data_IF_344411844756
#
_entry.id   IF_344411844756
#
_cell.length_a   1.000
_cell.length_b   1.000
_cell.length_c   1.000
_cell.angle_alpha   90.00
_cell.angle_beta   90.00
_cell.angle_gamma   90.00
#
_symmetry.space_group_name_H-M   'P 1'
#
loop_
_entity.id
_entity.type
_entity.pdbx_description
1 polymer ?
#
# COMPACT_ATOMS: atom_id res chain seq x y z
N UNK A 1 -14.54 1.69 -19.71
CA UNK A 1 -14.58 3.01 -18.76
C UNK A 1 -13.36 3.86 -19.88
N UNK A 2 -14.06 5.36 -19.24
CA UNK A 2 -13.29 6.12 -20.21
C UNK A 2 -11.79 6.48 -19.45
N UNK A 3 -10.84 6.80 -20.59
CA UNK A 3 -9.63 6.86 -20.10
C UNK A 3 -8.80 8.02 -20.05
N UNK A 4 -8.15 7.97 -18.73
CA UNK A 4 -7.80 9.77 -18.66
C UNK A 4 -6.28 9.70 -19.49
N UNK A 5 -5.75 11.24 -19.63
CA UNK A 5 -4.50 11.41 -20.71
C UNK A 5 -3.76 12.05 -19.43
N UNK A 6 -2.06 11.97 -19.74
CA UNK A 6 -1.08 12.59 -19.28
C UNK A 6 -1.46 13.95 -18.30
N UNK A 7 -2.44 14.87 -19.28
CA UNK A 7 -2.39 15.90 -18.74
C UNK A 7 -3.78 16.46 -17.91
N UNK A 8 -4.56 15.05 -18.04
CA UNK A 8 -5.84 15.00 -16.39
C UNK A 8 -5.02 14.61 -15.65
N UNK A 9 -3.66 14.27 -15.37
CA UNK A 9 -3.12 13.56 -14.22
C UNK A 9 -2.96 15.22 -13.11
N UNK A 10 -3.86 14.85 -11.43
CA UNK A 10 -3.33 15.99 -11.22
C UNK A 10 -2.20 16.32 -10.37
N UNK A 11 -1.01 16.29 -10.55
CA UNK A 11 0.17 16.31 -9.63
C UNK A 11 0.53 16.90 -8.98
N UNK A 12 -0.07 16.38 -7.31
CA UNK A 12 0.70 17.03 -6.15
C UNK A 12 1.63 17.90 -6.17
N UNK A 13 1.95 19.55 -5.86
CA UNK A 13 2.71 19.97 -5.18
C UNK A 13 3.95 19.47 -5.01
N UNK A 14 4.05 18.68 -4.23
CA UNK A 14 5.21 17.86 -3.38
C UNK A 14 5.99 17.10 -4.37
N UNK A 15 5.82 16.49 -5.22
CA UNK A 15 6.08 16.20 -6.51
C UNK A 15 7.15 17.12 -7.24
N UNK A 16 8.50 16.46 -6.78
CA UNK A 16 9.62 17.58 -7.91
C UNK A 16 9.50 17.60 -8.78
N UNK A 17 9.64 18.90 -9.53
CA UNK A 17 9.55 19.13 -11.11
C UNK A 17 10.06 17.80 -11.53
N UNK A 18 11.63 17.39 -11.01
CA UNK A 18 12.55 16.27 -11.93
C UNK A 18 11.38 14.98 -12.20
N UNK A 19 10.89 14.98 -10.91
CA UNK A 19 9.95 13.06 -10.58
C UNK A 19 8.58 13.24 -10.75
N UNK A 20 8.19 14.50 -11.89
CA UNK A 20 6.48 14.69 -12.56
C UNK A 20 6.26 13.91 -13.72
N UNK A 21 7.00 13.31 -14.30
CA UNK A 21 6.76 12.50 -15.49
C UNK A 21 6.76 11.46 -14.93
N UNK A 22 7.36 10.75 -14.30
CA UNK A 22 7.76 9.63 -13.13
C UNK A 22 6.41 9.71 -12.30
N UNK A 23 6.19 9.75 -11.91
CA UNK A 23 4.77 10.59 -11.11
C UNK A 23 3.74 10.02 -11.93
N UNK A 24 3.60 11.18 -13.00
CA UNK A 24 2.17 11.04 -13.99
C UNK A 24 2.28 9.26 -14.93
N UNK A 25 3.79 8.77 -15.32
CA UNK A 25 3.57 7.32 -15.55
C UNK A 25 3.30 6.54 -14.39
N UNK A 26 3.36 6.62 -13.47
CA UNK A 26 3.02 5.70 -11.89
C UNK A 26 1.75 5.50 -11.99
N UNK A 27 1.37 6.74 -11.84
CA UNK A 27 -0.26 7.27 -11.79
C UNK A 27 -1.33 6.49 -12.47
N UNK A 28 -1.01 6.42 -14.07
CA UNK A 28 -1.27 5.74 -14.95
C UNK A 28 -1.01 4.38 -15.08
N UNK A 29 -0.07 3.95 -14.83
CA UNK A 29 0.63 2.16 -14.66
C UNK A 29 -1.01 1.72 -13.58
N UNK A 30 -0.78 2.44 -12.56
CA UNK A 30 -1.18 2.06 -11.25
C UNK A 30 -2.97 1.79 -11.11
N UNK A 31 -3.27 2.73 -12.12
CA UNK A 31 -4.99 2.68 -12.36
C UNK A 31 -5.44 2.66 -13.71
N UNK A 32 -4.43 2.08 -14.85
CA UNK A 32 -4.58 2.01 -15.72
C UNK A 32 -5.50 2.44 -16.89
N UNK A 33 -4.55 3.61 -16.53
CA UNK A 33 -4.96 5.19 -17.50
C UNK A 33 -6.18 5.63 -17.62
N UNK A 34 -7.47 4.87 -16.29
CA UNK A 34 -8.93 5.32 -15.99
C UNK A 34 -8.96 6.40 -14.89
N UNK A 35 -8.11 6.68 -13.70
CA UNK A 35 -7.84 7.33 -12.79
C UNK A 35 -8.90 6.86 -11.67
N UNK A 36 -9.11 5.19 -11.73
CA UNK A 36 -9.41 4.32 -10.88
C UNK A 36 -8.29 3.25 -10.70
N UNK A 37 -8.17 3.03 -8.78
CA UNK A 37 -7.19 2.29 -8.63
C UNK A 37 -8.33 0.80 -8.25
N UNK A 38 -7.74 -0.39 -8.83
CA UNK A 38 -8.15 -1.84 -8.53
C UNK A 38 -6.46 -2.35 -8.08
N UNK A 39 -6.87 -2.09 -6.71
CA UNK A 39 -5.77 -2.85 -6.13
C UNK A 39 -5.83 -4.13 -5.28
N UNK A 40 -5.14 -5.10 -6.23
CA UNK A 40 -4.96 -6.21 -5.52
C UNK A 40 -3.81 -6.51 -4.09
N UNK A 41 -4.78 -6.70 -3.14
CA UNK A 41 -4.15 -6.55 -1.75
C UNK A 41 -3.08 -8.32 -1.08
N UNK A 42 -1.91 -8.14 -1.15
CA UNK A 42 -1.10 -9.68 -1.07
C UNK A 42 -0.36 -9.34 0.16
N UNK A 43 -0.56 -8.61 1.29
CA UNK A 43 -0.10 -8.64 2.31
C UNK A 43 -0.03 -8.79 3.47
N UNK A 44 -1.43 -10.10 3.70
CA UNK A 44 -2.06 -10.55 4.68
C UNK A 44 -1.16 -11.81 5.20
N UNK A 45 0.07 -11.90 4.50
CA UNK A 45 0.97 -13.49 4.98
C UNK A 45 1.49 -13.02 6.50
N UNK A 46 1.61 -11.28 6.58
CA UNK A 46 2.25 -11.25 7.62
C UNK A 46 0.85 -10.40 8.81
N UNK A 47 0.43 -9.98 8.27
CA UNK A 47 -1.26 -9.25 9.00
C UNK A 47 -2.17 -10.73 9.45
N UNK A 48 -2.30 -11.50 8.98
CA UNK A 48 -3.18 -12.62 9.58
C UNK A 48 -2.22 -14.02 9.52
N UNK A 49 -1.01 -14.37 9.27
CA UNK A 49 -0.13 -15.18 9.50
C UNK A 49 -0.70 -16.09 8.29
N UNK A 50 -0.97 -17.56 8.67
CA UNK A 50 -1.46 -18.40 7.30
C UNK A 50 -2.73 -18.59 7.36
N UNK A 51 -3.51 -17.75 8.46
CA UNK A 51 -4.58 -18.15 8.31
C UNK A 51 -5.70 -17.82 7.36
N UNK A 52 -5.24 -16.95 6.00
CA UNK A 52 -6.11 -16.65 4.96
C UNK A 52 -5.51 -17.44 3.93
N UNK A 53 -4.61 -18.32 3.90
CA UNK A 53 -3.61 -18.91 2.60
C UNK A 53 -3.70 -20.71 3.42
N UNK A 54 -4.12 -20.92 4.24
CA UNK A 54 -4.49 -22.14 4.49
C UNK A 54 -5.11 -22.52 5.54
N UNK A 55 -6.54 -23.87 5.66
CA UNK A 55 -7.36 -23.74 6.42
C UNK A 55 -8.78 -23.95 5.30
N UNK A 56 -10.03 -24.94 6.01
CA UNK A 56 -11.14 -25.16 5.55
C UNK A 56 -11.86 -23.86 5.02
N UNK A 57 -12.36 -24.33 4.25
CA UNK A 57 -12.74 -23.42 2.80
C UNK A 57 -11.75 -22.45 1.59
N UNK A 58 -10.62 -22.28 1.84
CA UNK A 58 -9.36 -22.14 1.21
C UNK A 58 -8.65 -23.08 0.34
N UNK A 59 -8.37 -22.68 -1.12
CA UNK A 59 -7.85 -23.15 -2.10
C UNK A 59 -6.63 -24.10 -1.91
N UNK A 60 -6.23 -25.37 -1.56
CA UNK A 60 -4.46 -25.08 -1.59
C UNK A 60 -3.73 -24.95 -1.83
N UNK A 61 -3.79 -24.26 -3.51
CA UNK A 61 -3.19 -24.20 -4.40
C UNK A 61 -2.68 -22.17 -3.53
N UNK A 62 -3.17 -21.66 -2.38
CA UNK A 62 -2.80 -20.67 -1.98
C UNK A 62 -1.85 -20.77 -0.25
N UNK A 63 -1.96 -21.53 -0.62
CA UNK A 63 -0.58 -21.65 0.50
C UNK A 63 0.65 -21.79 -0.28
N UNK A 64 0.71 -22.27 -1.38
CA UNK A 64 2.03 -21.44 -1.91
C UNK A 64 1.94 -19.98 -2.48
N UNK A 65 3.03 -19.10 -2.16
CA UNK A 65 3.16 -17.87 -2.33
C UNK A 65 3.07 -16.98 -3.53
N UNK A 66 3.54 -18.36 -4.80
CA UNK A 66 3.51 -17.63 -6.21
C UNK A 66 2.08 -17.93 -6.52
N UNK A 67 1.25 -18.47 -6.03
CA UNK A 67 0.12 -18.45 -6.37
C UNK A 67 -0.88 -16.76 -6.70
N UNK A 68 0.09 -16.10 -5.66
CA UNK A 68 -0.28 -14.68 -5.97
C UNK A 68 0.04 -13.74 -6.89
N UNK A 69 1.50 -14.13 -7.23
CA UNK A 69 1.94 -13.51 -8.40
C UNK A 69 1.01 -14.28 -10.01
N UNK A 70 0.72 -15.34 -9.84
CA UNK A 70 -0.21 -16.22 -11.19
C UNK A 70 -1.22 -15.24 -11.06
N UNK A 71 -1.83 -14.68 -10.23
CA UNK A 71 -3.54 -13.93 -10.07
C UNK A 71 -3.21 -12.59 -10.50
N UNK A 72 -1.92 -12.24 -9.90
CA UNK A 72 -1.23 -10.85 -10.57
C UNK A 72 -1.40 -10.54 -11.87
N UNK A 73 -0.67 -11.41 -12.63
CA UNK A 73 -0.15 -11.48 -13.95
C UNK A 73 -1.55 -11.72 -14.81
N UNK A 74 -2.11 -12.65 -14.42
CA UNK A 74 -3.92 -13.15 -15.37
C UNK A 74 -4.69 -12.12 -14.92
N UNK A 75 -4.69 -11.26 -14.07
CA UNK A 75 -5.79 -10.39 -13.67
C UNK A 75 -5.66 -8.81 -14.43
N UNK A 76 -7.16 -8.14 -14.28
CA UNK A 76 -6.65 -7.02 -14.66
C UNK A 76 -6.69 -6.03 -13.01
N UNK A 77 -5.30 -6.28 -12.80
CA UNK A 77 -5.02 -5.75 -11.90
C UNK A 77 -4.22 -4.09 -11.80
N UNK A 78 -4.53 -3.39 -11.23
CA UNK A 78 -3.63 -2.07 -10.90
C UNK A 78 -2.95 -1.97 -10.29
N UNK A 79 -2.49 -2.56 -9.10
CA UNK A 79 -1.12 -2.62 -8.94
C UNK A 79 -1.40 -4.26 -7.63
N UNK A 80 -0.43 -5.02 -7.67
CA UNK A 80 -0.35 -5.89 -6.82
C UNK A 80 0.32 -5.09 -5.09
N UNK A 81 -0.21 -5.18 -3.95
CA UNK A 81 0.21 -4.63 -2.90
C UNK A 81 0.63 -5.54 -2.19
N UNK A 82 2.18 -5.39 -1.64
CA UNK A 82 2.53 -6.64 -0.93
C UNK A 82 4.45 -5.98 -0.18
N UNK A 83 4.53 -7.14 0.67
CA UNK A 83 5.69 -6.63 0.97
C UNK A 83 7.00 -6.65 0.52
N UNK A 84 8.06 -5.77 0.32
CA UNK A 84 9.61 -5.83 -0.20
C UNK A 84 10.44 -7.59 -0.16
N UNK A 85 9.80 -8.18 0.55
CA UNK A 85 10.94 -9.00 0.82
C UNK A 85 9.86 -10.35 -0.14
N UNK A 86 8.15 -10.32 0.01
CA UNK A 86 7.52 -11.48 -0.71
C UNK A 86 7.97 -10.62 -2.76
N UNK A 87 7.79 -9.37 -2.53
CA UNK A 87 7.85 -9.59 -4.09
C UNK A 87 9.02 -9.47 -4.58
N UNK A 88 10.37 -9.17 -4.10
CA UNK A 88 11.76 -9.84 -4.16
C UNK A 88 11.88 -10.92 -4.25
N UNK A 89 11.36 -11.61 -4.36
CA UNK A 89 11.48 -13.21 -4.62
C UNK A 89 10.49 -13.56 -5.53
N UNK A 90 9.80 -13.13 -6.21
CA UNK A 90 8.72 -13.55 -7.49
C UNK A 90 8.79 -12.26 -8.70
N UNK A 91 9.45 -11.06 -8.31
CA UNK A 91 9.32 -9.98 -9.21
C UNK A 91 10.07 -10.55 -10.39
N UNK A 92 11.18 -11.06 -10.46
CA UNK A 92 11.80 -11.21 -11.77
C UNK A 92 11.22 -12.29 -12.57
N UNK A 93 10.21 -13.26 -12.05
CA UNK A 93 9.49 -14.19 -12.79
C UNK A 93 8.03 -13.37 -13.16
N UNK A 94 7.66 -12.13 -13.21
CA UNK A 94 6.38 -11.73 -13.18
C UNK A 94 7.08 -9.70 -13.24
N UNK A 95 7.63 -9.66 -14.33
CA UNK A 95 7.58 -7.81 -14.69
C UNK A 95 7.03 -7.52 -15.17
N UNK A 96 5.96 -7.68 -15.51
CA UNK A 96 4.55 -7.24 -16.23
C UNK A 96 4.03 -6.65 -14.97
N UNK A 97 4.12 -6.94 -14.13
CA UNK A 97 3.29 -6.47 -12.72
C UNK A 97 3.71 -5.26 -12.02
N UNK A 98 2.66 -4.39 -11.76
CA UNK A 98 2.56 -2.85 -11.30
C UNK A 98 2.87 -3.24 -9.85
N UNK A 99 4.26 -2.89 -9.23
CA UNK A 99 4.06 -2.92 -7.74
C UNK A 99 3.75 -2.02 -7.06
N UNK A 100 3.22 -2.12 -5.56
CA UNK A 100 2.94 -1.00 -4.59
C UNK A 100 3.53 -1.89 -3.28
N UNK A 101 4.36 -1.48 -2.93
CA UNK A 101 5.33 -1.92 -1.86
C UNK A 101 4.90 -1.61 -0.12
N UNK A 102 4.19 -2.15 0.37
CA UNK A 102 3.51 -2.49 1.33
C UNK A 102 4.55 -2.06 2.70
N UNK A 103 4.38 -0.76 3.11
CA UNK A 103 6.24 -0.29 3.63
C UNK A 103 6.14 -1.10 4.91
N UNK A 104 5.03 -0.83 5.71
CA UNK A 104 4.93 -1.34 7.00
C UNK A 104 3.68 -2.91 7.04
N UNK A 105 4.08 -3.35 8.45
CA UNK A 105 3.24 -4.86 8.54
C UNK A 105 3.25 -4.81 9.87
N UNK A 106 2.03 -5.82 10.41
CA UNK A 106 2.32 -6.12 11.75
C UNK A 106 1.76 -7.59 12.01
N UNK A 107 1.55 -8.33 13.18
CA UNK A 107 0.85 -9.96 12.75
C UNK A 107 -0.73 -9.34 13.97
N UNK A 108 -1.45 -10.05 13.70
CA UNK A 108 -2.71 -10.47 14.46
C UNK A 108 -2.75 -11.07 16.49
N UNK A 109 -1.29 -11.06 16.07
CA UNK A 109 -1.12 -12.20 17.63
C UNK A 109 -1.09 -11.20 18.95
N UNK A 110 -1.05 -10.37 18.53
CA UNK A 110 -1.20 -8.98 19.60
C UNK A 110 -2.52 -8.46 19.47
N UNK A 111 -3.53 -8.93 20.66
CA UNK A 111 -5.17 -8.28 20.68
C UNK A 111 -5.17 -7.21 20.79
N UNK A 112 -6.08 -6.44 20.28
CA UNK A 112 -6.46 -4.77 20.85
C UNK A 112 -6.70 -4.68 22.51
N UNK A 113 -7.36 -6.06 23.42
CA UNK A 113 -7.29 -5.74 24.77
C UNK A 113 -6.00 -5.62 25.18
N UNK A 114 -4.88 -6.10 24.73
CA UNK A 114 -3.71 -6.70 25.11
C UNK A 114 -3.40 -5.31 25.23
N UNK A 115 -2.68 -5.00 23.91
CA UNK A 115 -2.28 -3.78 23.72
C UNK A 115 -2.25 -3.05 22.27
N UNK A 116 -2.50 -1.67 22.67
CA UNK A 116 -2.92 -1.02 20.89
C UNK A 116 -2.57 -1.36 19.76
N UNK A 117 -2.43 -1.15 18.16
CA UNK A 117 -2.18 -1.64 17.48
C UNK A 117 -1.21 -0.84 17.30
N UNK A 118 0.09 -1.36 16.70
CA UNK A 118 1.40 -0.42 15.99
C UNK A 118 1.56 -1.04 14.99
N UNK A 119 1.97 -0.79 13.60
CA UNK A 119 2.42 -1.47 12.04
C UNK A 119 4.14 -0.56 12.05
N UNK A 120 4.86 -1.24 12.38
CA UNK A 120 6.19 -0.15 12.49
C UNK A 120 6.92 -0.01 10.95
N UNK A 121 6.98 0.58 10.15
CA UNK A 121 7.86 0.78 9.20
C UNK A 121 9.24 -0.30 9.07
N UNK A 122 8.91 -0.98 8.41
CA UNK A 122 9.92 -2.40 8.03
C UNK A 122 11.19 -1.89 7.37
N UNK A 123 11.32 -0.95 6.64
CA UNK A 123 12.72 -0.95 5.79
C UNK A 123 12.61 0.53 4.99
N UNK A 124 13.47 1.15 5.21
CA UNK A 124 13.50 2.69 4.38
C UNK A 124 13.03 2.85 2.86
N UNK A 125 12.97 3.94 2.39
CA UNK A 125 12.13 4.20 0.58
C UNK A 125 13.62 3.86 0.03
N UNK A 126 14.72 4.16 0.87
CA UNK A 126 15.80 4.34 -0.10
C UNK A 126 16.41 2.17 -0.46
N UNK A 127 15.58 1.65 0.35
CA UNK A 127 15.78 -0.20 -0.32
C UNK A 127 14.76 -0.33 -1.20
N UNK A 128 13.52 0.18 -1.38
CA UNK A 128 12.83 0.19 -2.50
C UNK A 128 12.97 0.68 -3.67
N UNK A 129 13.70 1.75 -3.77
CA UNK A 129 14.39 2.60 -4.86
C UNK A 129 15.02 1.64 -5.23
N UNK A 130 16.22 1.20 -4.48
CA UNK A 130 17.20 0.60 -4.99
C UNK A 130 16.84 -0.59 -6.00
N UNK A 131 15.34 -1.63 -5.54
CA UNK A 131 14.96 -2.35 -5.92
C UNK A 131 14.20 -2.15 -7.09
N UNK A 132 13.87 -1.07 -7.68
CA UNK A 132 13.13 -0.30 -8.57
C UNK A 132 14.56 0.13 -9.74
N UNK A 133 15.52 0.48 -9.29
CA UNK A 133 16.78 0.68 -10.27
C UNK A 133 17.28 -0.71 -10.31
N UNK A 134 17.28 -1.77 -9.50
CA UNK A 134 17.41 -3.18 -10.15
C UNK A 134 16.61 -3.41 -11.16
N UNK A 135 15.46 -2.88 -11.84
CA UNK A 135 14.42 -3.08 -12.48
C UNK A 135 12.80 -3.70 -12.16
N UNK A 136 12.90 -3.68 -11.09
CA UNK A 136 11.20 -4.24 -10.44
C UNK A 136 10.56 -2.99 -10.94
N UNK A 137 9.30 -3.12 -11.85
CA UNK A 137 8.21 -2.22 -11.95
C UNK A 137 7.45 -1.83 -10.32
N UNK A 138 7.91 -0.87 -9.96
CA UNK A 138 7.70 -0.45 -8.70
C UNK A 138 7.09 0.95 -9.00
N UNK A 139 5.79 0.99 -8.83
CA UNK A 139 5.03 2.15 -9.17
C UNK A 139 4.30 2.84 -7.86
N UNK A 140 4.50 2.36 -7.06
CA UNK A 140 3.83 3.17 -5.55
C UNK A 140 4.66 2.45 -4.16
N UNK A 141 4.11 3.17 -2.79
CA UNK A 141 4.01 2.62 -1.59
C UNK A 141 2.99 2.29 -0.94
N UNK A 142 2.94 1.59 0.30
CA UNK A 142 1.68 1.25 1.07
C UNK A 142 2.09 1.35 2.30
N UNK A 143 0.77 2.54 3.24
CA UNK A 143 1.10 2.02 4.39
C UNK A 143 0.07 2.49 5.14
N UNK A 144 -0.04 1.70 6.56
CA UNK A 144 -1.47 1.27 7.91
C UNK A 144 -1.54 2.04 8.50
N UNK A 145 -2.16 3.09 8.92
CA UNK A 145 -2.08 3.87 10.12
C UNK A 145 -3.28 3.08 10.96
N UNK A 146 -2.88 3.14 12.24
CA UNK A 146 -4.22 2.58 13.17
C UNK A 146 -4.63 4.09 14.01
N UNK A 147 -5.79 4.86 13.38
CA UNK A 147 -6.19 6.05 14.35
C UNK A 147 -6.94 5.69 15.84
N UNK A 148 -6.97 6.72 16.21
CA UNK A 148 -7.25 6.20 17.76
C UNK A 148 -6.66 5.04 18.74
N UNK A 149 -5.49 4.51 18.28
CA UNK A 149 -4.03 3.52 18.84
C UNK A 149 -3.43 4.62 19.78
N UNK A 150 -2.80 4.05 20.87
CA UNK A 150 -1.90 5.17 21.66
C UNK A 150 -0.61 5.21 20.81
N UNK A 151 -0.46 4.45 19.87
CA UNK A 151 0.80 4.67 18.77
C UNK A 151 0.04 5.50 17.50
N UNK A 152 -0.72 5.99 17.28
CA UNK A 152 -1.02 6.69 16.17
C UNK A 152 0.05 7.96 15.61
N UNK A 153 0.40 8.64 16.58
CA UNK A 153 1.23 9.66 16.89
C UNK A 153 2.42 9.23 15.52
N UNK A 154 3.34 7.77 16.50
CA UNK A 154 4.43 7.35 15.76
C UNK A 154 3.82 6.89 13.92
N UNK A 155 2.71 6.39 13.93
CA UNK A 155 2.30 5.62 12.56
C UNK A 155 2.11 7.16 11.31
N UNK A 156 1.83 8.15 12.09
CA UNK A 156 1.04 9.37 11.58
C UNK A 156 2.49 9.45 10.69
N UNK A 157 3.34 10.45 11.99
CA UNK A 157 4.96 10.71 11.93
C UNK A 157 5.88 9.85 10.93
N UNK A 158 5.85 8.60 10.91
CA UNK A 158 6.57 7.88 9.64
C UNK A 158 6.01 7.84 8.34
N UNK A 159 4.42 8.44 8.31
CA UNK A 159 3.71 8.26 6.90
C UNK A 159 4.06 9.48 6.21
N UNK A 160 3.48 10.51 6.84
CA UNK A 160 3.96 11.93 6.64
C UNK A 160 5.80 11.66 5.70
N UNK A 161 6.55 11.51 6.87
CA UNK A 161 7.64 11.89 5.99
C UNK A 161 7.98 10.61 5.12
N UNK A 162 7.26 9.57 4.99
CA UNK A 162 7.05 8.79 4.06
C UNK A 162 6.58 9.17 2.88
N UNK A 163 5.65 9.56 2.75
CA UNK A 163 4.82 10.49 1.53
C UNK A 163 5.28 11.43 0.88
N UNK A 164 6.28 12.45 1.68
CA UNK A 164 6.99 13.33 0.95
C UNK A 164 7.81 12.69 0.65
N UNK A 165 8.87 11.48 0.71
CA UNK A 165 9.92 11.08 0.26
C UNK A 165 9.50 10.25 -1.43
N UNK A 166 8.45 9.78 -1.10
CA UNK A 166 7.97 9.12 -2.49
C UNK A 166 7.36 9.65 -3.26
N UNK A 167 6.98 11.30 -3.13
CA UNK A 167 6.27 12.21 -4.08
C UNK A 167 7.48 12.60 -4.88
N UNK A 168 9.03 12.92 -3.90
CA UNK A 168 10.15 13.18 -4.45
C UNK A 168 10.52 12.56 -5.36
N UNK A 169 10.20 11.00 -5.08
CA UNK A 169 10.83 9.94 -5.65
C UNK A 169 9.78 9.81 -6.88
N UNK A 170 8.45 10.38 -7.15
CA UNK A 170 7.55 10.14 -8.28
C UNK A 170 6.66 8.79 -8.25
N UNK A 171 6.70 8.14 -6.81
CA UNK A 171 6.18 7.00 -6.70
C UNK A 171 4.27 7.31 -6.05
N UNK A 172 3.58 6.67 -6.00
CA UNK A 172 2.00 7.21 -5.87
C UNK A 172 2.00 6.50 -4.28
N UNK A 173 1.29 6.74 -3.46
CA UNK A 173 1.19 6.60 -2.02
C UNK A 173 -0.50 6.24 -2.03
N UNK A 174 -0.52 5.09 -1.31
CA UNK A 174 -1.79 4.29 -0.86
C UNK A 174 -1.59 4.27 0.94
N UNK A 175 -2.82 4.98 1.25
CA UNK A 175 -2.65 4.83 3.01
C UNK A 175 -3.91 3.67 3.34
N UNK A 176 -3.69 3.14 3.96
CA UNK A 176 -4.78 1.77 4.72
C UNK A 176 -4.94 2.72 6.09
N UNK A 177 -5.99 3.41 5.96
CA UNK A 177 -6.48 3.84 7.53
C UNK A 177 -7.32 3.26 8.09
N UNK A 178 -7.33 2.44 9.22
CA UNK A 178 -8.01 1.73 9.98
C UNK A 178 -8.29 1.89 11.23
N UNK A 179 -9.45 3.47 11.76
CA UNK A 179 -9.62 3.96 12.91
C UNK A 179 -9.52 2.26 14.09
N UNK A 180 -8.58 2.13 15.31
CA UNK A 180 -8.36 0.88 15.86
C UNK A 180 -7.96 1.57 16.77
N UNK A 181 -8.34 0.75 18.24
CA UNK A 181 -7.33 1.17 19.25
C UNK A 181 -8.47 1.27 20.57
N UNK A 182 -8.46 0.68 22.05
CA UNK A 182 -9.02 1.05 22.84
C UNK A 182 -9.76 1.81 22.92
N UNK A 183 -9.64 2.92 22.44
CA UNK A 183 -10.39 4.39 22.44
C UNK A 183 -11.36 3.88 21.27
N UNK A 184 -11.52 3.46 20.11
CA UNK A 184 -12.20 3.51 19.58
C UNK A 184 -13.36 2.48 19.48
N UNK A 185 -14.27 2.44 19.91
CA UNK A 185 -15.82 1.84 20.14
C UNK A 185 -16.47 1.06 18.75
N UNK A 186 -16.38 1.86 17.91
CA UNK A 186 -16.78 1.27 16.60
C UNK A 186 -16.11 1.85 15.56
N UNK A 187 -15.31 1.10 14.86
CA UNK A 187 -13.93 0.61 13.54
C UNK A 187 -14.93 1.36 12.33
N UNK A 188 -16.47 1.26 12.53
CA UNK A 188 -16.73 1.33 11.14
C UNK A 188 -18.17 2.64 10.84
N UNK A 189 -18.09 3.13 12.39
CA UNK A 189 -18.62 4.70 12.06
C UNK A 189 -18.24 5.46 11.26
N UNK A 190 -19.65 5.87 10.57
CA UNK A 190 -19.54 6.83 9.02
C UNK A 190 -18.86 8.01 9.55
N UNK A 191 -18.88 8.66 10.44
CA UNK A 191 -17.85 10.11 10.89
C UNK A 191 -16.90 9.86 10.84
N UNK A 192 -16.12 8.33 11.29
CA UNK A 192 -15.20 8.26 12.19
C UNK A 192 -14.03 7.51 10.72
N UNK A 193 -15.30 6.93 9.63
CA UNK A 193 -14.38 6.79 7.95
C UNK A 193 -14.01 8.03 7.43
N UNK A 194 -15.51 8.69 7.61
CA UNK A 194 -15.12 10.24 6.79
C UNK A 194 -13.65 10.74 7.20
N UNK A 195 -13.80 11.03 8.81
CA UNK A 195 -12.28 11.41 8.83
C UNK A 195 -11.37 10.89 8.79
N UNK A 196 -11.28 9.93 8.39
CA UNK A 196 -9.92 8.98 8.66
C UNK A 196 -9.59 9.60 6.83
N UNK A 197 -10.73 9.29 5.95
CA UNK A 197 -10.22 10.04 4.52
C UNK A 197 -9.89 11.01 4.47
N UNK A 198 -10.02 11.99 5.39
CA UNK A 198 -9.73 13.67 5.69
C UNK A 198 -8.22 13.34 6.40
N UNK A 199 -7.73 12.31 6.83
CA UNK A 199 -6.70 12.69 7.72
C UNK A 199 -5.30 11.86 6.40
N UNK A 200 -5.90 11.31 5.72
CA UNK A 200 -5.27 10.79 4.56
C UNK A 200 -5.06 12.01 3.62
N UNK A 201 -5.88 12.74 2.93
CA UNK A 201 -5.95 14.37 2.60
C UNK A 201 -4.74 14.78 2.98
N UNK A 202 -4.99 15.12 4.19
CA UNK A 202 -4.23 16.16 5.02
C UNK A 202 -2.62 15.74 5.27
N UNK A 203 -2.05 14.03 4.77
CA UNK A 203 -1.00 14.03 4.84
C UNK A 203 -0.43 13.34 3.47
N UNK A 204 -1.31 14.02 2.58
CA UNK A 204 -0.59 13.98 1.15
C UNK A 204 -1.14 12.88 0.52
N UNK A 205 -1.94 11.62 0.68
CA UNK A 205 -1.92 10.20 -0.18
C UNK A 205 -2.40 10.50 -1.12
N UNK A 206 -2.16 9.79 -2.29
CA UNK A 206 -2.68 9.45 -3.95
C UNK A 206 -4.41 8.94 -3.46
N UNK A 207 -4.14 7.72 -2.41
CA UNK A 207 -5.61 7.05 -1.84
C UNK A 207 -5.91 7.00 -0.94
N UNK A 208 -6.79 6.20 -0.55
CA UNK A 208 -7.27 5.58 0.91
C UNK A 208 -8.08 5.06 1.28
#
# INVERSE_FOLDING_TARGET
>A
MEKITAAQVAVPADVLPEARETYIENYLAATQGTGRLMLYACDQKIEHMNGDFFGEGIDPADNDPEHLFRIGAQGVVGVLAGQKGLVARYAADYPEINYLIKMNSKTNLVDTKQDDPYSPQLYSLESVLAMRDAGVNIVGIGYTIYLGSEYEATMMSEAGELIAEAHAAGLIVVLWIYPRGKAVENEKDADLIAGAAGVALCLGADFV
#
